data_IF_630647288860
#
_entry.id   IF_630647288860
#
_cell.length_a   1.000
_cell.length_b   1.000
_cell.length_c   1.000
_cell.angle_alpha   90.00
_cell.angle_beta   90.00
_cell.angle_gamma   90.00
#
_symmetry.space_group_name_H-M   'P 1'
#
loop_
_entity.id
_entity.type
_entity.pdbx_description
1 polymer ?
#
# COMPACT_ATOMS: atom_id res chain seq x y z
N UNK A 1 18.55 -3.10 -17.27
CA UNK A 1 19.60 -2.03 -16.16
C UNK A 1 19.67 -3.33 -14.91
N UNK A 2 20.97 -3.60 -14.75
CA UNK A 2 20.86 -4.34 -13.13
C UNK A 2 20.43 -3.83 -12.17
N UNK A 3 19.53 -4.43 -11.79
CA UNK A 3 18.98 -4.02 -10.60
C UNK A 3 20.11 -4.64 -9.29
N UNK A 4 19.41 -3.14 -8.57
CA UNK A 4 20.86 -2.69 -7.75
C UNK A 4 19.56 -2.23 -6.38
N UNK A 5 20.84 -2.63 -5.70
CA UNK A 5 20.29 -1.62 -3.88
C UNK A 5 21.02 -0.59 -3.26
N UNK A 6 20.45 0.44 -2.74
CA UNK A 6 20.96 1.54 -2.15
C UNK A 6 21.65 1.03 -0.87
N UNK A 7 23.01 1.26 -0.85
CA UNK A 7 23.38 1.24 0.47
C UNK A 7 23.20 2.44 1.22
N UNK A 8 23.25 2.73 2.83
CA UNK A 8 23.33 3.77 3.46
C UNK A 8 23.73 4.83 2.74
N UNK A 9 24.78 5.38 2.33
CA UNK A 9 25.03 6.64 1.66
C UNK A 9 24.25 6.90 0.57
N UNK A 10 23.74 5.77 -0.31
CA UNK A 10 23.18 6.42 -1.39
C UNK A 10 20.83 6.26 -0.83
N UNK A 11 21.16 5.31 0.44
CA UNK A 11 19.49 5.81 1.12
C UNK A 11 19.70 7.46 1.51
N UNK A 12 21.15 7.89 2.27
CA UNK A 12 21.01 9.24 2.12
C UNK A 12 21.31 10.37 1.59
N UNK A 13 21.70 9.99 0.20
CA UNK A 13 22.07 10.79 -1.02
C UNK A 13 20.39 11.24 -1.48
N UNK A 14 19.50 10.24 -1.72
CA UNK A 14 17.94 10.09 -2.46
C UNK A 14 17.42 11.06 -0.89
N UNK A 15 17.42 10.65 0.38
CA UNK A 15 17.09 11.70 1.13
C UNK A 15 17.40 13.28 0.72
N UNK A 16 18.49 13.32 0.24
CA UNK A 16 19.12 15.09 0.57
C UNK A 16 18.23 14.95 -0.87
N UNK A 17 17.83 14.35 -1.84
CA UNK A 17 17.49 15.15 -3.17
C UNK A 17 16.09 14.99 -2.82
N UNK A 18 15.23 13.99 -2.26
CA UNK A 18 13.91 14.61 -1.54
C UNK A 18 13.49 16.14 -1.23
N UNK A 19 14.77 16.26 -0.09
CA UNK A 19 14.64 17.29 0.75
C UNK A 19 14.78 18.90 -0.04
N UNK A 20 15.86 18.81 -1.08
CA UNK A 20 16.52 19.49 -2.05
C UNK A 20 14.80 20.12 -3.20
N UNK A 21 14.46 18.80 -3.76
CA UNK A 21 12.87 18.85 -4.69
C UNK A 21 12.01 19.36 -3.68
N UNK A 22 11.87 19.32 -2.05
CA UNK A 22 10.73 20.20 -1.63
C UNK A 22 11.25 21.77 -1.75
N UNK A 23 12.18 22.09 -1.63
CA UNK A 23 12.52 23.62 -2.02
C UNK A 23 12.87 24.02 -3.43
N UNK A 24 13.20 23.27 -3.90
CA UNK A 24 13.27 23.48 -5.47
C UNK A 24 12.43 22.61 -6.28
N UNK A 25 11.02 22.53 -6.97
CA UNK A 25 10.16 21.55 -7.26
C UNK A 25 10.31 21.10 -8.86
N UNK A 26 11.59 21.93 -9.13
CA UNK A 26 12.11 21.31 -10.83
C UNK A 26 13.40 20.74 -10.35
N UNK A 27 14.15 20.21 -9.40
CA UNK A 27 15.06 19.83 -9.13
C UNK A 27 15.26 18.79 -10.50
N UNK A 28 16.22 17.75 -11.46
CA UNK A 28 16.10 17.22 -12.36
C UNK A 28 16.03 15.80 -11.09
N UNK A 29 15.44 14.34 -11.05
CA UNK A 29 15.47 13.42 -11.08
C UNK A 29 16.99 12.61 -11.40
N UNK A 30 17.91 12.37 -9.98
CA UNK A 30 19.50 12.23 -9.59
C UNK A 30 19.48 10.76 -10.29
N UNK A 31 19.06 10.64 -11.22
CA UNK A 31 19.40 9.26 -12.51
C UNK A 31 21.08 8.11 -11.93
N UNK A 32 21.78 9.53 -12.24
CA UNK A 32 22.99 8.82 -11.77
C UNK A 32 23.49 8.12 -10.57
N UNK A 33 22.75 8.69 -9.81
CA UNK A 33 22.86 7.81 -7.94
C UNK A 33 22.54 5.84 -8.53
N UNK A 34 21.69 5.95 -9.38
CA UNK A 34 21.40 4.33 -9.32
C UNK A 34 22.48 3.26 -9.96
N UNK A 35 23.37 4.22 -10.63
CA UNK A 35 25.00 3.45 -10.73
C UNK A 35 26.03 3.49 -10.31
N UNK A 36 26.01 4.32 -9.26
CA UNK A 36 27.12 4.86 -8.83
C UNK A 36 27.23 3.94 -7.72
N UNK A 37 28.24 3.36 -7.73
CA UNK A 37 29.01 1.69 -7.01
C UNK A 37 29.16 2.37 -6.08
N UNK A 38 29.81 3.73 -5.03
CA UNK A 38 29.59 4.18 -3.92
C UNK A 38 28.38 4.36 -2.89
N UNK A 39 27.46 4.32 -3.88
CA UNK A 39 26.24 4.56 -3.71
C UNK A 39 25.21 3.33 -3.24
N UNK A 40 25.63 1.98 -4.61
CA UNK A 40 24.73 1.11 -4.58
C UNK A 40 25.71 0.12 -4.63
N UNK A 41 24.82 -1.38 -4.66
CA UNK A 41 25.54 -2.25 -4.49
C UNK A 41 24.53 -3.46 -5.45
N UNK A 42 24.95 -4.59 -6.10
CA UNK A 42 24.37 -5.49 -7.03
C UNK A 42 23.42 -6.59 -6.46
N UNK A 43 22.17 -6.43 -6.96
CA UNK A 43 21.59 -7.38 -6.11
C UNK A 43 21.90 -8.87 -6.86
N UNK A 44 21.83 -10.02 -5.87
CA UNK A 44 22.17 -11.41 -6.63
C UNK A 44 20.93 -12.48 -6.02
N UNK A 45 20.29 -13.45 -7.20
CA UNK A 45 21.08 -12.79 -8.46
C UNK A 45 20.92 -12.15 -9.54
N UNK A 46 21.30 -12.08 -10.45
CA UNK A 46 21.58 -10.74 -11.52
C UNK A 46 20.16 -10.68 -12.28
N UNK A 47 19.33 -9.51 -12.02
CA UNK A 47 17.72 -9.06 -12.36
C UNK A 47 17.79 -8.28 -13.09
N UNK A 48 17.18 -8.01 -14.64
CA UNK A 48 17.17 -6.82 -15.48
C UNK A 48 16.36 -6.27 -14.86
N UNK A 49 16.05 -4.65 -14.76
CA UNK A 49 14.85 -4.28 -14.79
C UNK A 49 15.11 -3.29 -15.66
N UNK A 50 13.91 -2.97 -16.68
CA UNK A 50 13.68 -1.43 -17.65
C UNK A 50 12.58 -0.57 -16.84
N UNK A 51 12.35 0.57 -17.35
CA UNK A 51 12.09 1.60 -17.39
C UNK A 51 10.39 0.94 -17.69
N UNK A 52 8.97 1.35 -17.09
CA UNK A 52 7.91 1.27 -16.81
C UNK A 52 7.30 2.08 -16.70
N UNK A 53 5.80 2.75 -16.67
CA UNK A 53 4.87 2.97 -16.02
C UNK A 53 3.68 2.07 -16.37
N UNK A 54 3.37 2.51 -14.36
CA UNK A 54 2.09 1.79 -14.43
C UNK A 54 0.48 2.40 -14.20
N UNK A 55 -0.04 1.78 -15.02
CA UNK A 55 -1.76 2.33 -14.61
C UNK A 55 -2.13 2.67 -13.31
N UNK A 56 -1.96 1.49 -12.32
CA UNK A 56 -2.15 1.59 -10.87
C UNK A 56 -1.41 0.46 -9.97
N UNK A 57 -1.07 0.51 -8.76
CA UNK A 57 -0.77 -0.21 -8.10
C UNK A 57 -1.18 -1.69 -8.50
N UNK A 58 -1.73 -2.24 -8.76
CA UNK A 58 -1.99 -3.36 -9.22
C UNK A 58 -0.90 -4.28 -9.87
N UNK A 59 -0.91 -2.95 -11.12
CA UNK A 59 0.00 -3.43 -12.20
C UNK A 59 1.08 -3.14 -11.71
N UNK A 60 1.62 -2.28 -10.71
CA UNK A 60 3.16 -2.18 -10.19
C UNK A 60 3.41 -3.45 -8.97
N UNK A 61 2.44 -3.83 -8.38
CA UNK A 61 3.01 -4.98 -7.71
C UNK A 61 3.22 -5.77 -8.17
N UNK A 62 2.11 -6.70 -8.93
CA UNK A 62 2.41 -7.93 -10.50
C UNK A 62 3.47 -8.19 -10.65
N UNK A 63 3.82 -6.93 -11.14
CA UNK A 63 5.13 -6.76 -11.95
C UNK A 63 6.15 -6.81 -10.95
N UNK A 64 5.98 -6.12 -10.33
CA UNK A 64 7.47 -5.92 -9.09
C UNK A 64 7.63 -7.63 -8.19
N UNK A 65 6.17 -8.27 -8.23
CA UNK A 65 6.31 -9.80 -7.34
C UNK A 65 7.41 -11.06 -8.54
N UNK A 66 6.67 -10.15 -10.29
CA UNK A 66 7.11 -11.49 -10.82
C UNK A 66 9.07 -10.81 -11.24
N UNK A 67 9.16 -9.64 -11.28
CA UNK A 67 10.28 -9.05 -11.38
C UNK A 67 11.18 -9.92 -10.31
N UNK A 68 11.27 -9.66 -8.68
CA UNK A 68 11.89 -10.08 -7.77
C UNK A 68 11.28 -11.55 -7.02
N UNK A 69 10.44 -12.10 -7.73
CA UNK A 69 10.52 -13.36 -7.45
C UNK A 69 11.69 -14.85 -7.32
N UNK A 70 13.01 -14.44 -7.89
CA UNK A 70 14.16 -14.88 -8.18
C UNK A 70 14.96 -14.93 -6.56
N UNK A 71 14.09 -13.66 -5.80
CA UNK A 71 15.06 -13.53 -4.72
C UNK A 71 14.33 -14.05 -3.43
N UNK A 72 14.93 -14.46 -2.46
CA UNK A 72 13.82 -14.90 -1.35
C UNK A 72 12.61 -14.04 -0.88
N UNK A 73 11.27 -14.03 -0.54
CA UNK A 73 10.70 -13.03 0.06
C UNK A 73 10.95 -12.50 1.09
N UNK A 74 11.64 -12.82 1.79
CA UNK A 74 11.44 -12.37 3.04
C UNK A 74 12.86 -11.23 3.49
N UNK A 75 13.86 -11.20 2.26
CA UNK A 75 14.69 -10.52 1.94
C UNK A 75 14.18 -9.50 1.29
N UNK A 76 13.33 -9.48 0.51
CA UNK A 76 12.81 -8.84 -0.36
C UNK A 76 11.96 -7.46 0.85
N UNK A 77 11.18 -8.17 1.19
CA UNK A 77 10.11 -7.65 2.10
C UNK A 77 11.21 -6.80 3.50
N UNK A 78 12.46 -7.11 3.95
CA UNK A 78 13.12 -6.49 4.80
C UNK A 78 14.14 -4.98 4.39
N UNK A 79 13.95 -5.24 2.71
CA UNK A 79 14.80 -4.74 2.16
C UNK A 79 15.04 -3.34 1.72
N UNK A 80 15.46 -2.01 2.80
CA UNK A 80 15.71 -0.88 2.86
C UNK A 80 16.32 0.07 0.97
N UNK A 81 17.24 -0.63 0.87
CA UNK A 81 17.81 -0.88 0.23
C UNK A 81 17.33 -0.69 -1.46
N UNK A 82 16.94 -1.67 -1.52
CA UNK A 82 15.92 -2.16 -2.45
C UNK A 82 14.93 -1.54 -2.88
N UNK A 83 14.15 -1.31 -1.90
CA UNK A 83 12.74 -0.45 -2.14
C UNK A 83 13.12 0.81 -2.12
N UNK A 84 13.66 1.65 -1.49
CA UNK A 84 14.17 2.69 -1.87
C UNK A 84 14.85 2.93 -3.38
N UNK A 85 15.72 2.30 -3.86
CA UNK A 85 16.13 2.20 -5.25
C UNK A 85 15.23 1.93 -6.56
N UNK A 86 14.35 1.09 -5.67
CA UNK A 86 13.39 0.79 -7.00
C UNK A 86 12.35 2.37 -7.53
N UNK A 87 12.07 2.90 -5.78
CA UNK A 87 11.35 4.25 -5.76
C UNK A 87 12.20 5.33 -6.91
N UNK A 88 13.67 5.46 -6.58
CA UNK A 88 14.14 6.46 -7.45
C UNK A 88 13.91 5.72 -8.97
N UNK A 89 14.05 4.52 -9.18
CA UNK A 89 14.10 4.27 -10.77
C UNK A 89 12.96 4.02 -11.29
N UNK A 90 11.77 4.39 -10.44
CA UNK A 90 10.53 4.45 -11.04
C UNK A 90 10.02 5.77 -10.34
N UNK A 91 10.44 7.13 -10.33
CA UNK A 91 10.43 8.14 -9.35
C UNK A 91 9.12 8.97 -10.30
N UNK A 92 8.89 8.65 -11.76
CA UNK A 92 8.57 9.20 -12.33
C UNK A 92 7.14 9.25 -12.32
N UNK A 93 6.60 7.92 -12.15
CA UNK A 93 5.27 6.89 -11.58
C UNK A 93 5.22 7.29 -9.84
N UNK A 94 5.79 7.58 -9.01
CA UNK A 94 5.76 7.12 -7.58
C UNK A 94 5.64 9.04 -7.34
N UNK A 95 6.47 9.83 -7.98
CA UNK A 95 6.23 11.14 -7.61
C UNK A 95 6.17 11.64 -9.40
N UNK A 96 4.86 11.77 -10.29
CA UNK A 96 4.87 12.46 -10.63
C UNK A 96 4.98 14.14 -11.33
N UNK A 97 5.55 14.89 -11.97
CA UNK A 97 5.66 15.88 -11.86
C UNK A 97 4.89 16.58 -12.89
N UNK A 98 3.89 18.24 -12.10
CA UNK A 98 2.87 18.65 -13.28
C UNK A 98 3.75 19.84 -13.17
N UNK A 99 3.52 20.61 -14.57
CA UNK A 99 4.14 21.52 -15.10
C UNK A 99 5.78 21.82 -14.91
N UNK A 100 6.31 20.56 -14.78
CA UNK A 100 7.89 20.60 -14.42
C UNK A 100 8.34 20.47 -12.86
N UNK A 101 6.48 20.62 -12.25
CA UNK A 101 7.02 20.65 -10.62
C UNK A 101 6.98 18.99 -10.36
N UNK A 102 7.36 18.59 -9.11
CA UNK A 102 7.23 17.50 -8.11
C UNK A 102 6.39 18.32 -6.98
N UNK A 103 5.44 17.82 -6.05
CA UNK A 103 5.28 17.97 -5.02
C UNK A 103 5.74 16.83 -4.27
N UNK A 104 6.81 16.42 -3.31
CA UNK A 104 7.14 15.54 -2.80
C UNK A 104 7.01 15.98 -1.34
N UNK A 105 6.31 14.63 -1.01
CA UNK A 105 5.40 14.71 0.31
C UNK A 105 6.24 13.93 1.52
N UNK A 106 6.40 13.63 2.62
CA UNK A 106 7.23 12.88 3.48
C UNK A 106 7.88 11.93 3.03
N UNK A 107 8.85 11.76 3.37
CA UNK A 107 10.38 10.53 3.06
C UNK A 107 9.93 9.24 3.55
N UNK A 108 8.96 8.63 4.14
CA UNK A 108 8.78 7.16 4.39
C UNK A 108 7.83 6.82 3.38
N UNK A 109 7.45 7.90 2.56
CA UNK A 109 6.74 7.12 0.76
C UNK A 109 7.29 6.61 -0.08
N UNK A 110 8.51 7.67 0.19
CA UNK A 110 9.73 7.16 -0.56
C UNK A 110 10.83 6.72 -0.39
N UNK A 111 11.30 6.23 0.91
CA UNK A 111 12.23 5.70 1.66
C UNK A 111 11.80 4.64 2.54
N UNK A 112 11.80 3.22 2.45
CA UNK A 112 11.62 2.46 2.98
C UNK A 112 11.96 2.34 3.96
N UNK A 113 11.62 2.06 5.37
CA UNK A 113 11.95 2.10 6.62
C UNK A 113 11.42 0.95 7.39
N UNK A 114 11.26 -0.58 6.69
CA UNK A 114 10.75 -1.98 7.61
C UNK A 114 10.85 -1.88 9.07
N UNK A 115 12.29 -1.28 9.73
CA UNK A 115 12.32 -1.55 11.25
C UNK A 115 11.23 -0.49 11.85
N UNK A 116 10.61 0.58 11.30
CA UNK A 116 9.96 1.40 12.04
C UNK A 116 8.65 1.50 11.92
N UNK A 117 7.94 1.18 12.87
CA UNK A 117 6.47 0.79 13.09
C UNK A 117 5.53 1.39 12.40
N UNK A 118 5.89 2.62 12.73
CA UNK A 118 5.25 3.82 12.20
C UNK A 118 4.94 4.00 10.88
N UNK A 119 5.80 3.90 10.34
CA UNK A 119 6.61 3.86 8.84
C UNK A 119 6.32 3.27 7.77
N UNK A 120 7.11 1.73 8.46
CA UNK A 120 7.26 0.49 7.14
C UNK A 120 5.67 0.08 5.92
N UNK A 121 4.37 0.43 6.22
CA UNK A 121 3.05 0.21 6.03
C UNK A 121 3.01 1.86 5.06
N UNK A 122 4.12 2.77 4.95
CA UNK A 122 3.20 3.78 4.20
C UNK A 122 4.62 4.15 2.76
N UNK A 123 5.12 3.49 2.73
CA UNK A 123 6.32 2.94 1.57
C UNK A 123 4.88 2.84 0.10
N UNK A 124 5.48 3.60 -0.38
CA UNK A 124 4.29 3.53 -2.07
C UNK A 124 4.33 2.34 -2.92
N UNK A 125 5.65 1.87 -3.41
CA UNK A 125 6.04 0.52 -3.68
C UNK A 125 5.72 -0.70 -3.15
N UNK A 126 6.48 -0.77 -1.75
CA UNK A 126 6.49 -1.72 -0.82
C UNK A 126 5.11 -2.15 -0.08
N UNK A 127 4.52 -1.18 0.12
CA UNK A 127 3.43 -1.34 0.60
C UNK A 127 1.86 -2.32 0.12
N UNK A 128 2.08 -1.95 -1.61
CA UNK A 128 1.27 -2.68 -2.87
C UNK A 128 1.75 -3.80 -3.19
N UNK A 129 3.14 -3.88 -3.27
CA UNK A 129 3.72 -5.07 -3.21
C UNK A 129 3.47 -6.14 -1.81
N UNK A 130 3.64 -5.68 -1.11
CA UNK A 130 3.05 -6.52 0.04
C UNK A 130 1.59 -6.73 0.41
N UNK A 131 0.97 -5.82 0.15
CA UNK A 131 -0.98 -6.04 -0.05
C UNK A 131 -1.25 -6.96 -0.93
N UNK A 132 -0.66 -7.42 -2.43
CA UNK A 132 -0.44 -8.55 -3.29
C UNK A 132 -0.38 -9.85 -2.73
N UNK A 133 0.81 -10.06 -2.04
CA UNK A 133 1.30 -11.47 -1.59
C UNK A 133 0.38 -11.56 0.04
N UNK A 134 -0.33 -10.71 0.53
CA UNK A 134 -1.29 -11.23 1.83
C UNK A 134 -2.48 -11.49 1.37
N UNK A 135 -2.85 -11.11 0.16
CA UNK A 135 -4.02 -10.92 -0.10
C UNK A 135 -4.19 -10.79 -1.94
N UNK A 136 -4.23 -11.99 -2.50
CA UNK A 136 -4.11 -12.11 -3.71
C UNK A 136 -5.54 -11.58 -4.69
N UNK A 137 -6.16 -12.03 -4.16
CA UNK A 137 -7.63 -11.86 -4.73
C UNK A 137 -8.24 -10.46 -4.16
N UNK A 138 -8.67 -10.35 -2.96
CA UNK A 138 -9.77 -9.79 -2.52
C UNK A 138 -9.02 -8.44 -1.74
N UNK A 139 -8.56 -7.48 -2.52
CA UNK A 139 -7.31 -5.97 -3.00
C UNK A 139 -7.87 -5.18 -3.52
N UNK A 140 -9.52 -4.90 -3.79
CA UNK A 140 -9.82 -4.00 -5.10
C UNK A 140 -9.43 -2.44 -4.42
N UNK A 141 -9.92 -2.64 -2.81
CA UNK A 141 -10.18 -1.57 -2.19
C UNK A 141 -8.48 -0.66 -2.05
N UNK A 142 -7.48 -1.79 -2.46
CA UNK A 142 -6.11 -1.01 -1.77
C UNK A 142 -5.37 -0.58 -3.23
N UNK A 143 -5.62 -1.54 -4.16
CA UNK A 143 -4.40 -1.63 -5.41
C UNK A 143 -4.92 -1.33 -6.62
N UNK A 144 -6.17 -0.60 -6.45
CA UNK A 144 -7.26 0.08 -7.93
C UNK A 144 -6.49 2.04 -8.29
N UNK A 145 -6.10 2.23 -7.20
CA UNK A 145 -5.43 3.75 -7.47
C UNK A 145 -4.52 3.39 -7.84
N UNK A 146 -3.54 5.05 -7.98
CA UNK A 146 -2.33 5.45 -8.23
C UNK A 146 -1.52 5.06 -8.17
N UNK A 147 -0.08 4.69 -8.16
CA UNK A 147 1.17 4.44 -7.36
C UNK A 147 1.69 5.15 -6.61
N UNK A 148 1.42 6.52 -6.79
CA UNK A 148 1.63 7.89 -6.05
C UNK A 148 0.74 8.18 -5.47
N UNK A 149 -0.25 7.80 -4.96
CA UNK A 149 -1.03 8.17 -3.76
C UNK A 149 -1.15 6.60 -2.89
N UNK A 150 -1.20 6.43 -1.55
CA UNK A 150 -1.49 6.03 -0.57
C UNK A 150 -2.85 6.51 -0.26
N UNK A 151 -4.21 5.41 -0.32
CA UNK A 151 -5.19 5.56 0.33
C UNK A 151 -4.95 5.47 2.09
N UNK A 152 -6.07 6.15 2.38
CA UNK A 152 -6.09 6.36 3.77
C UNK A 152 -6.77 4.88 4.41
N UNK A 153 -7.63 4.07 3.46
CA UNK A 153 -8.58 2.61 3.82
C UNK A 153 -6.81 1.97 4.08
N UNK A 154 -5.93 1.92 3.02
CA UNK A 154 -4.50 1.23 3.27
C UNK A 154 -3.95 1.17 4.69
N UNK A 155 -3.60 3.25 4.85
CA UNK A 155 -3.26 3.32 6.07
C UNK A 155 -3.65 2.67 7.55
N UNK A 156 -5.04 3.00 7.60
CA UNK A 156 -6.00 2.32 8.76
C UNK A 156 -5.86 0.41 8.56
N UNK A 157 -6.11 0.18 7.48
CA UNK A 157 -6.20 -1.23 8.11
C UNK A 157 -4.00 -2.21 8.28
N UNK A 158 -3.20 -1.46 7.41
CA UNK A 158 -2.17 -2.05 6.90
C UNK A 158 -1.60 -1.37 8.52
N UNK A 159 -1.75 -0.14 9.08
CA UNK A 159 -0.94 0.18 10.41
C UNK A 159 -1.64 -0.93 11.39
N UNK A 160 -2.38 -2.18 11.21
CA UNK A 160 -2.89 -2.49 12.47
C UNK A 160 -2.85 -4.13 12.07
N UNK A 161 -1.81 -4.50 12.66
CA UNK A 161 -1.31 -5.95 12.24
C UNK A 161 -2.26 -6.88 12.64
N UNK A 162 -2.99 -7.07 13.94
CA UNK A 162 -3.99 -7.88 14.49
C UNK A 162 -5.02 -7.66 13.33
N UNK A 163 -5.70 -6.77 12.52
CA UNK A 163 -6.31 -7.24 11.46
C UNK A 163 -5.93 -7.86 10.43
N UNK A 164 -4.08 -7.69 10.24
CA UNK A 164 -4.19 -8.14 8.77
C UNK A 164 -3.53 -9.80 9.17
N UNK A 165 -3.38 -10.46 10.29
CA UNK A 165 -3.79 -11.46 10.64
C UNK A 165 -4.49 -12.61 10.82
N UNK A 166 -5.54 -12.49 10.90
CA UNK A 166 -7.10 -12.64 10.65
C UNK A 166 -7.61 -13.00 8.90
N UNK A 167 -6.88 -14.43 8.52
CA UNK A 167 -7.28 -14.92 7.31
C UNK A 167 -8.15 -14.29 6.23
N UNK A 168 -9.77 -14.09 6.67
CA UNK A 168 -10.79 -13.83 5.82
C UNK A 168 -10.82 -12.42 5.77
N UNK A 169 -10.01 -11.38 6.63
CA UNK A 169 -9.93 -10.44 6.69
C UNK A 169 -9.90 -9.07 5.74
N UNK A 170 -9.31 -9.47 4.50
CA UNK A 170 -9.35 -8.98 3.21
C UNK A 170 -10.52 -9.46 2.55
N UNK A 171 -10.86 -10.30 2.54
CA UNK A 171 -12.17 -10.57 1.71
C UNK A 171 -13.27 -10.05 2.92
N UNK A 172 -13.51 -9.87 3.83
CA UNK A 172 -14.57 -9.42 4.70
C UNK A 172 -14.42 -7.58 4.34
N UNK A 173 -13.27 -7.02 4.47
CA UNK A 173 -13.27 -5.72 4.12
C UNK A 173 -13.42 -4.86 2.57
N UNK A 174 -13.34 -5.88 1.37
CA UNK A 174 -13.73 -6.02 0.23
C UNK A 174 -15.25 -5.94 0.23
N UNK A 175 -15.90 -7.45 0.79
CA UNK A 175 -16.77 -6.78 0.88
C UNK A 175 -18.07 -6.09 1.73
N UNK A 176 -17.58 -5.23 2.48
CA UNK A 176 -18.33 -4.86 3.20
C UNK A 176 -18.24 -3.30 2.32
N UNK A 177 -17.12 -2.95 1.96
CA UNK A 177 -16.17 -1.05 1.75
C UNK A 177 -15.81 -0.98 0.50
N UNK A 178 -15.83 -2.51 -0.57
CA UNK A 178 -15.82 -1.98 -1.75
C UNK A 178 -17.33 -1.58 -2.49
N UNK A 179 -17.66 -1.09 -3.31
CA UNK A 179 -19.15 -0.36 -4.33
C UNK A 179 -18.92 -1.17 -5.67
N UNK A 180 -19.02 -2.68 -5.74
CA UNK A 180 -18.92 -2.78 -7.20
C UNK A 180 -19.31 -2.11 -7.99
N UNK A 181 -20.79 -1.70 -8.23
CA UNK A 181 -20.92 -0.75 -9.07
C UNK A 181 -20.34 0.21 -9.70
N UNK A 182 -19.72 1.51 -8.62
CA UNK A 182 -18.98 2.12 -9.26
C UNK A 182 -17.52 2.04 -9.26
N UNK A 183 -17.09 0.54 -9.15
CA UNK A 183 -15.68 0.22 -8.63
C UNK A 183 -15.33 1.55 -8.27
N UNK A 184 -15.47 1.70 -6.58
CA UNK A 184 -14.97 2.78 -5.88
C UNK A 184 -15.03 1.90 -4.32
N UNK A 185 -14.52 3.05 -3.49
CA UNK A 185 -14.82 2.51 -2.03
C UNK A 185 -15.61 3.22 -1.78
N UNK A 186 -16.87 2.65 -0.72
CA UNK A 186 -17.93 3.05 -0.53
C UNK A 186 -17.78 4.72 0.53
N UNK A 187 -18.50 5.74 0.40
CA UNK A 187 -18.23 6.94 1.44
C UNK A 187 -17.88 6.55 2.79
N UNK A 188 -17.62 7.35 3.28
CA UNK A 188 -17.42 7.76 4.72
C UNK A 188 -16.96 6.71 5.41
N UNK A 189 -16.20 5.24 4.88
CA UNK A 189 -15.80 4.34 5.76
C UNK A 189 -14.28 4.81 6.64
N UNK A 190 -13.74 5.95 6.09
CA UNK A 190 -12.38 6.65 6.94
C UNK A 190 -12.23 7.98 7.45
N UNK A 191 -13.34 8.36 8.02
CA UNK A 191 -13.72 9.78 8.20
C UNK A 191 -13.33 9.70 9.71
N UNK A 192 -13.09 10.95 10.20
CA UNK A 192 -13.02 11.37 11.47
C UNK A 192 -13.48 11.36 12.70
N UNK A 193 -14.69 11.40 12.42
CA UNK A 193 -15.98 11.54 13.50
C UNK A 193 -16.41 9.84 12.93
N UNK A 194 -16.92 9.03 14.21
CA UNK A 194 -17.03 7.38 13.73
C UNK A 194 -18.24 7.46 13.09
N UNK A 195 -18.82 6.59 12.02
CA UNK A 195 -19.92 6.12 11.71
C UNK A 195 -20.30 5.03 11.84
N UNK A 196 -21.44 4.90 11.69
CA UNK A 196 -21.63 2.98 11.81
C UNK A 196 -21.13 2.33 10.87
N UNK A 197 -20.64 1.01 11.51
CA UNK A 197 -19.57 0.02 10.74
C UNK A 197 -18.55 0.75 9.78
N UNK A 198 -17.97 1.75 10.17
CA UNK A 198 -17.31 2.42 9.29
C UNK A 198 -15.73 1.35 9.55
N UNK A 199 -14.81 1.37 8.50
CA UNK A 199 -13.70 0.86 8.44
C UNK A 199 -12.57 0.93 9.41
N UNK A 200 -12.83 2.69 10.10
CA UNK A 200 -11.06 2.98 10.65
C UNK A 200 -11.65 3.03 12.08
N UNK A 201 -12.77 3.13 13.17
CA UNK A 201 -13.30 2.83 14.31
C UNK A 201 -13.70 1.48 14.61
N UNK A 202 -15.29 1.43 14.01
CA UNK A 202 -16.17 0.39 13.85
C UNK A 202 -15.83 -1.14 13.62
N UNK A 203 -14.99 -1.33 12.93
CA UNK A 203 -14.36 -2.75 12.01
C UNK A 203 -13.27 -2.92 13.56
N UNK A 204 -12.49 -2.16 13.45
CA UNK A 204 -11.45 -2.48 14.32
C UNK A 204 -11.92 -2.96 16.22
N UNK A 205 -12.86 -1.86 16.58
CA UNK A 205 -13.47 -2.07 17.78
C UNK A 205 -14.08 -3.63 17.75
N UNK A 206 -14.91 -4.06 16.88
CA UNK A 206 -15.79 -5.02 16.81
C UNK A 206 -14.82 -6.19 16.77
N UNK A 207 -14.14 -6.52 15.99
CA UNK A 207 -12.92 -7.11 15.93
C UNK A 207 -12.27 -7.54 17.11
N UNK A 208 -11.78 -6.17 17.82
CA UNK A 208 -10.93 -6.51 19.21
C UNK A 208 -11.68 -7.19 20.36
N UNK A 209 -13.19 -7.24 20.30
CA UNK A 209 -14.16 -7.42 21.02
C UNK A 209 -14.46 -9.02 20.84
N UNK A 210 -15.04 -9.37 19.25
CA UNK A 210 -14.85 -10.89 19.33
C UNK A 210 -13.57 -11.52 19.14
N UNK A 211 -12.32 -11.24 18.84
CA UNK A 211 -11.12 -11.98 20.07
C UNK A 211 -10.74 -12.51 20.97
N UNK A 212 -12.28 -11.98 21.55
CA UNK A 212 -12.00 -12.43 23.46
C UNK A 212 -12.65 -13.54 23.41
N UNK A 213 -13.90 -13.85 22.01
CA UNK A 213 -14.57 -15.14 22.58
C UNK A 213 -15.03 -15.84 21.43
N UNK A 214 -14.08 -15.87 19.91
CA UNK A 214 -14.02 -16.81 19.30
C UNK A 214 -12.37 -16.42 19.05
N UNK A 215 -12.50 -17.62 18.81
CA UNK A 215 -10.87 -17.92 17.45
C UNK A 215 -10.96 -17.28 15.87
N UNK A 216 -10.66 -16.14 15.86
CA UNK A 216 -10.67 -15.83 14.59
C UNK A 216 -10.23 -16.22 13.63
N UNK A 217 -8.93 -16.94 13.53
CA UNK A 217 -7.85 -17.85 13.03
C UNK A 217 -8.89 -18.34 11.86
N UNK A 218 -9.84 -18.94 12.21
CA UNK A 218 -11.05 -20.79 12.03
C UNK A 218 -12.07 -19.65 11.14
N UNK A 219 -12.39 -18.79 10.94
CA UNK A 219 -13.75 -18.49 10.40
C UNK A 219 -13.38 -17.71 9.09
N UNK A 220 -14.36 -18.21 8.56
CA UNK A 220 -14.61 -17.70 6.78
C UNK A 220 -14.76 -16.27 7.21
N UNK A 221 -15.11 -15.96 5.86
CA UNK A 221 -15.56 -14.68 5.74
C UNK A 221 -17.09 -14.25 6.24
N UNK A 222 -17.98 -15.11 5.71
CA UNK A 222 -19.21 -15.08 5.76
C UNK A 222 -19.92 -15.51 7.35
N UNK A 223 -18.75 -15.84 8.10
CA UNK A 223 -19.00 -16.50 9.67
C UNK A 223 -18.61 -14.98 10.34
N UNK A 224 -17.31 -14.50 9.99
CA UNK A 224 -17.05 -13.31 10.28
C UNK A 224 -17.82 -12.11 10.23
N UNK A 225 -18.60 -12.03 8.83
CA UNK A 225 -19.63 -11.14 8.27
C UNK A 225 -20.66 -10.87 9.06
N UNK A 226 -21.50 -12.34 9.79
CA UNK A 226 -22.09 -13.06 10.55
C UNK A 226 -22.08 -11.96 11.99
N UNK A 227 -20.86 -12.38 12.37
CA UNK A 227 -20.68 -12.26 13.79
C UNK A 227 -20.52 -10.39 14.03
N UNK A 228 -20.14 -9.84 12.86
CA UNK A 228 -20.02 -8.35 13.03
C UNK A 228 -21.53 -7.84 12.76
N UNK A 229 -22.71 -8.39 12.54
CA UNK A 229 -23.47 -7.61 12.69
C UNK A 229 -24.43 -6.87 11.94
N UNK A 230 -25.81 -6.45 12.04
CA UNK A 230 -26.16 -5.67 11.62
C UNK A 230 -25.89 -3.72 11.38
N UNK A 231 -24.90 -4.05 11.98
CA UNK A 231 -24.23 -2.36 11.79
C UNK A 231 -23.03 -2.35 10.90
N UNK A 232 -22.78 -3.33 10.28
CA UNK A 232 -22.04 -3.34 8.91
C UNK A 232 -22.78 -4.01 7.88
N UNK A 233 -24.03 -4.23 7.60
CA UNK A 233 -24.58 -4.30 6.80
C UNK A 233 -25.20 -2.65 6.08
N UNK A 234 -24.99 -2.86 4.93
CA UNK A 234 -25.57 -2.25 4.01
C UNK A 234 -26.83 -1.56 4.17
N UNK A 235 -27.70 -0.53 4.16
CA UNK A 235 -28.68 -0.07 4.57
C UNK A 235 -29.95 -0.79 3.95
N UNK A 236 -30.85 -1.79 4.32
CA UNK A 236 -31.85 -2.56 2.96
C UNK A 236 -32.54 -1.09 2.05
N UNK A 237 -32.47 -1.30 1.11
CA UNK A 237 -32.58 -0.28 0.06
C UNK A 237 -34.52 -0.51 0.48
N UNK A 238 -34.80 0.79 1.39
CA UNK A 238 -36.33 1.31 1.37
C UNK A 238 -36.94 1.22 0.11
N UNK A 239 -37.92 -0.07 0.50
CA UNK A 239 -38.64 -0.31 -1.15
C UNK A 239 -39.65 1.27 -1.06
N UNK A 240 -39.17 1.94 -2.70
CA UNK A 240 -39.07 2.63 -3.35
C UNK A 240 -40.96 2.94 -3.15
N UNK A 241 -41.28 3.88 -1.95
CA UNK A 241 -42.81 3.58 -1.73
C UNK A 241 -43.58 4.78 -3.09
N UNK A 242 -44.31 3.52 -3.48
CA UNK A 242 -45.22 4.32 -5.17
C UNK A 242 -45.92 5.33 -4.12
N UNK A 243 -45.55 6.24 -4.55
CA UNK A 243 -46.84 7.30 -4.63
C UNK A 243 -47.93 7.34 -5.04
N UNK A 244 -49.03 6.85 -4.60
CA UNK A 244 -50.17 6.74 -5.23
C UNK A 244 -50.42 8.46 -4.92
#
# INVERSE_FOLDING_TARGET
MRLRQFNQQGIEAFRRFLAECRQTPATLVPTALLEDDSMTELVRPSIEVAPRQFANKREAAEYLTALLAPLPAHEVEANAGLWTWLTLFYFEGVCPASDNRRIVKNDYRYIYEPNNTRHYYRHLLCIAWRILQIAPVYNRLFLVGPVSKLEKSTEEVMKRLFLTRIPCIFEVIDRLYWDPVTGRQRRRIVDTKPQRGDLRHRLPAMIRQLEKTYDLQSLSADQLIELLGSEFQPPQAEPMALAS
#
